data_IF_029735758567
#
_entry.id   IF_029735758567
#
_cell.length_a   1.000
_cell.length_b   1.000
_cell.length_c   1.000
_cell.angle_alpha   90.00
_cell.angle_beta   90.00
_cell.angle_gamma   90.00
#
_symmetry.space_group_name_H-M   'P 1'
#
loop_
_entity.id
_entity.type
_entity.pdbx_description
1 polymer ?
#
# COMPACT_ATOMS: atom_id res chain seq x y z
N UNK A 1 24.27 -16.92 -3.23
CA UNK A 1 23.56 -15.62 -3.11
C UNK A 1 21.94 -16.24 -3.12
N UNK A 2 21.44 -16.13 -1.78
CA UNK A 2 19.71 -16.26 -2.14
C UNK A 2 19.39 -14.69 -2.59
N UNK A 3 18.98 -14.69 -3.51
CA UNK A 3 18.54 -13.34 -4.46
C UNK A 3 17.11 -13.28 -3.80
N UNK A 4 17.19 -11.83 -3.54
CA UNK A 4 16.13 -11.54 -2.58
C UNK A 4 14.78 -10.89 -3.46
N UNK A 5 13.75 -11.31 -3.31
CA UNK A 5 12.64 -11.05 -4.02
C UNK A 5 12.18 -9.18 -3.44
N UNK A 6 12.46 -8.44 -4.44
CA UNK A 6 12.28 -7.07 -4.71
C UNK A 6 10.25 -6.49 -5.54
N UNK A 7 9.64 -6.06 -4.22
CA UNK A 7 8.63 -6.05 -5.22
C UNK A 7 7.91 -3.84 -5.22
N UNK A 8 7.60 -3.74 -6.17
CA UNK A 8 7.09 -2.42 -6.14
C UNK A 8 5.86 -1.78 -6.62
N UNK A 9 5.03 -1.21 -5.67
CA UNK A 9 3.72 -1.90 -5.91
C UNK A 9 3.28 -0.05 -6.11
N UNK A 10 2.91 0.16 -7.51
CA UNK A 10 2.21 1.12 -8.31
C UNK A 10 0.77 1.81 -8.08
N UNK A 11 0.52 2.95 -7.47
CA UNK A 11 -0.89 3.37 -7.13
C UNK A 11 -1.65 4.49 -8.41
N UNK A 12 -2.08 4.05 -9.19
CA UNK A 12 -3.04 4.89 -9.79
C UNK A 12 -3.50 6.38 -8.84
N UNK A 13 -4.30 7.57 -9.47
CA UNK A 13 -4.76 8.13 -9.23
C UNK A 13 -6.31 8.62 -8.18
N UNK A 14 -6.19 9.30 -7.29
CA UNK A 14 -7.31 9.57 -6.57
C UNK A 14 -7.43 8.67 -5.03
N UNK A 15 -6.54 7.35 -5.24
CA UNK A 15 -6.23 6.27 -4.23
C UNK A 15 -5.63 6.52 -2.77
N UNK A 16 -5.00 7.69 -3.42
CA UNK A 16 -4.94 9.14 -2.14
C UNK A 16 -5.93 9.15 -1.01
N UNK A 17 -7.31 9.34 -1.55
CA UNK A 17 -8.39 9.91 -0.60
C UNK A 17 -9.13 8.66 -0.33
N UNK A 18 -9.03 7.56 -0.30
CA UNK A 18 -9.59 6.40 0.67
C UNK A 18 -9.59 6.66 2.10
N UNK A 19 -10.36 6.31 2.81
CA UNK A 19 -10.86 6.29 3.94
C UNK A 19 -10.93 7.95 4.43
N UNK A 20 -11.33 8.95 3.30
CA UNK A 20 -11.66 10.29 3.36
C UNK A 20 -13.16 10.64 3.33
N UNK A 21 -14.05 9.62 1.96
CA UNK A 21 -14.98 10.44 1.68
C UNK A 21 -16.27 9.10 2.88
N UNK A 22 -17.15 9.99 3.26
CA UNK A 22 -18.04 9.43 4.04
C UNK A 22 -17.92 8.02 4.70
N UNK A 23 -16.92 8.14 5.72
CA UNK A 23 -16.07 6.92 6.47
C UNK A 23 -16.87 6.23 7.01
N UNK A 24 -18.20 6.40 7.64
CA UNK A 24 -19.45 5.43 8.29
C UNK A 24 -20.08 4.62 6.80
N UNK A 25 -19.74 5.13 5.88
CA UNK A 25 -20.72 4.61 4.42
C UNK A 25 -19.29 4.01 3.66
N UNK A 26 -18.26 4.64 3.56
CA UNK A 26 -17.39 3.86 2.55
C UNK A 26 -16.10 2.96 3.46
N UNK A 27 -16.26 3.40 4.52
CA UNK A 27 -14.97 2.95 5.31
C UNK A 27 -14.50 3.52 5.62
N UNK A 28 -12.87 3.80 6.84
CA UNK A 28 -12.36 4.63 7.20
C UNK A 28 -10.73 3.82 6.89
N UNK A 29 -10.79 2.73 5.92
CA UNK A 29 -9.56 2.46 5.89
C UNK A 29 -8.89 3.38 4.75
N UNK A 30 -7.77 3.85 5.04
CA UNK A 30 -6.65 4.45 4.06
C UNK A 30 -5.63 4.14 3.29
N UNK A 31 -4.92 4.68 2.04
CA UNK A 31 -4.03 4.13 1.83
C UNK A 31 -2.91 4.38 2.47
N UNK A 32 -2.62 4.34 3.74
CA UNK A 32 -1.39 4.57 4.35
C UNK A 32 -1.72 3.16 5.54
N UNK A 33 -2.90 2.36 6.01
CA UNK A 33 -3.36 1.54 6.25
C UNK A 33 -3.19 -0.20 5.48
N UNK A 34 -3.04 0.49 4.25
CA UNK A 34 -3.11 -0.56 3.53
C UNK A 34 -1.38 -0.87 3.02
N UNK A 35 -0.76 0.00 2.88
CA UNK A 35 1.13 0.28 2.77
C UNK A 35 0.95 -0.09 4.15
N UNK A 36 1.15 -0.32 4.98
CA UNK A 36 1.64 -0.79 6.39
C UNK A 36 1.17 -2.07 6.65
N UNK A 37 0.09 -2.60 6.21
CA UNK A 37 -0.17 -4.06 5.96
C UNK A 37 0.40 -4.74 5.34
N UNK A 38 0.80 -4.13 3.74
CA UNK A 38 1.66 -4.68 2.67
C UNK A 38 2.91 -5.35 3.20
N UNK A 39 3.37 -4.08 4.01
CA UNK A 39 5.21 -3.90 4.22
C UNK A 39 4.76 -5.18 5.54
N UNK A 40 4.34 -5.44 6.18
CA UNK A 40 4.64 -6.32 7.70
C UNK A 40 4.07 -7.51 7.03
N UNK A 41 3.64 -7.80 5.90
CA UNK A 41 3.14 -8.90 5.16
C UNK A 41 4.47 -9.61 4.37
N UNK A 42 5.12 -8.21 3.77
CA UNK A 42 6.70 -8.13 2.94
C UNK A 42 7.66 -8.71 3.72
N UNK A 43 7.74 -7.96 5.09
CA UNK A 43 9.06 -8.54 5.47
C UNK A 43 8.74 -9.90 6.20
N UNK A 44 7.15 -10.41 6.73
CA UNK A 44 6.85 -11.73 7.43
C UNK A 44 7.70 -12.82 5.75
N UNK A 45 7.81 -12.19 4.71
CA UNK A 45 8.43 -13.13 3.96
C UNK A 45 9.44 -13.21 3.38
N UNK A 46 10.64 -11.65 4.20
CA UNK A 46 11.74 -11.79 3.03
C UNK A 46 11.37 -11.46 2.12
N UNK A 47 10.50 -10.29 1.53
CA UNK A 47 10.27 -9.39 0.74
C UNK A 47 10.41 -8.22 0.55
N UNK A 48 11.60 -7.24 -0.20
CA UNK A 48 11.70 -6.19 -0.32
C UNK A 48 10.42 -5.47 -0.74
N UNK A 49 9.74 -4.54 -0.05
CA UNK A 49 9.01 -3.63 -0.50
C UNK A 49 8.64 -2.16 -0.85
N UNK A 50 8.30 -1.60 -1.84
CA UNK A 50 8.26 -0.25 -2.14
C UNK A 50 7.14 -0.01 -2.57
N UNK A 51 6.44 1.02 -2.06
CA UNK A 51 5.13 1.63 -2.58
C UNK A 51 5.47 3.38 -3.02
N UNK A 52 4.54 3.30 -4.26
CA UNK A 52 4.18 4.80 -4.79
C UNK A 52 3.10 4.33 -4.93
N UNK A 53 2.50 6.21 -5.04
CA UNK A 53 1.17 6.55 -5.75
C UNK A 53 1.19 8.19 -6.49
N UNK A 54 0.76 8.24 -7.55
CA UNK A 54 0.67 9.49 -8.55
C UNK A 54 -0.89 9.49 -8.78
N UNK A 55 -0.79 10.52 -8.84
CA UNK A 55 -1.98 11.67 -9.76
C UNK A 55 -1.87 12.71 -11.07
N UNK A 56 -0.54 11.54 -11.61
CA UNK A 56 -0.56 12.23 -12.93
C UNK A 56 -0.47 10.90 -13.45
#
# INVERSE_FOLDING_TARGET
MSKNTSILVIQGPNLNLLGTREPEVYGKTTLEDIHTKLGSIAKANGVELSTFQSNH
#
